data_IF_910350733264
#
_entry.id   IF_910350733264
#
_cell.length_a   1.000
_cell.length_b   1.000
_cell.length_c   1.000
_cell.angle_alpha   90.00
_cell.angle_beta   90.00
_cell.angle_gamma   90.00
#
_symmetry.space_group_name_H-M   'P 1'
#
loop_
_entity.id
_entity.type
_entity.pdbx_description
1 polymer ?
#
# COMPACT_ATOMS: atom_id res chain seq x y z
N UNK A 1 9.66 -35.73 11.60
CA UNK A 1 9.13 -35.07 10.16
C UNK A 1 8.44 -33.33 11.17
N UNK A 2 9.73 -32.60 11.01
CA UNK A 2 9.22 -30.96 12.09
C UNK A 2 8.43 -30.78 10.74
N UNK A 3 6.94 -30.22 10.73
CA UNK A 3 6.15 -29.28 9.80
C UNK A 3 7.15 -28.21 10.80
N UNK A 4 7.80 -26.97 9.63
CA UNK A 4 7.92 -25.89 10.14
C UNK A 4 7.41 -24.62 9.74
N UNK A 5 6.81 -24.44 10.21
CA UNK A 5 5.86 -23.03 11.04
C UNK A 5 5.46 -22.35 9.69
N UNK A 6 3.92 -21.74 9.31
CA UNK A 6 3.89 -21.00 8.10
C UNK A 6 3.84 -19.73 8.12
N UNK A 7 4.41 -19.06 9.83
CA UNK A 7 4.72 -17.56 10.15
C UNK A 7 5.60 -17.24 9.45
N UNK A 8 5.96 -16.64 8.41
CA UNK A 8 7.19 -16.15 7.81
C UNK A 8 6.44 -14.12 8.04
N UNK A 9 6.36 -13.67 8.85
CA UNK A 9 5.76 -12.28 9.57
C UNK A 9 6.86 -11.53 8.31
N UNK A 10 6.19 -10.50 7.66
CA UNK A 10 6.65 -9.63 6.79
C UNK A 10 7.35 -8.40 7.79
N UNK A 11 8.65 -8.99 8.53
CA UNK A 11 8.95 -7.76 8.71
C UNK A 11 10.27 -6.90 7.91
N UNK A 12 9.40 -6.07 7.40
CA UNK A 12 9.97 -5.35 6.10
C UNK A 12 9.56 -3.59 6.76
N UNK A 13 10.84 -3.46 7.76
CA UNK A 13 11.22 -1.88 7.40
C UNK A 13 12.76 -1.49 7.69
N UNK A 14 13.89 -0.84 7.03
CA UNK A 14 13.78 0.49 7.06
C UNK A 14 14.16 1.00 5.47
N UNK A 15 13.85 1.74 5.10
CA UNK A 15 13.78 2.52 3.70
C UNK A 15 15.41 2.90 2.82
N UNK A 16 15.11 2.10 1.91
CA UNK A 16 16.15 2.39 0.79
C UNK A 16 15.41 1.11 -0.32
N UNK A 17 14.53 2.18 -1.49
CA UNK A 17 14.34 1.57 -2.39
C UNK A 17 15.01 1.35 -3.37
N UNK A 18 15.99 -0.03 -3.15
CA UNK A 18 16.25 -0.84 -4.23
C UNK A 18 17.64 0.16 -4.46
N UNK A 19 19.00 0.07 -4.08
CA UNK A 19 19.87 -0.13 -4.50
C UNK A 19 20.27 1.32 -5.33
N UNK A 20 21.85 2.20 -5.45
CA UNK A 20 21.82 3.28 -5.86
C UNK A 20 22.14 2.58 -7.46
N UNK A 21 21.74 1.56 -8.27
CA UNK A 21 22.12 0.82 -8.95
C UNK A 21 21.12 0.51 -10.10
N UNK A 22 19.87 0.92 -10.05
CA UNK A 22 19.13 0.48 -11.15
C UNK A 22 19.04 1.82 -12.17
N UNK A 23 20.45 1.75 -12.60
CA UNK A 23 21.09 2.47 -13.53
C UNK A 23 21.37 1.52 -14.85
N UNK A 24 21.20 0.88 -14.68
CA UNK A 24 21.85 -0.60 -15.91
C UNK A 24 21.05 -1.42 -16.11
N UNK A 25 19.48 -1.43 -15.31
CA UNK A 25 19.00 -2.42 -16.14
C UNK A 25 19.02 -4.02 -15.42
N UNK A 26 19.79 -4.05 -14.16
CA UNK A 26 19.68 -4.94 -13.31
C UNK A 26 19.30 -4.67 -11.92
N UNK A 27 18.42 -4.61 -11.78
CA UNK A 27 17.62 -4.97 -10.45
C UNK A 27 17.45 -6.23 -9.87
N UNK A 28 17.99 -5.88 -8.64
CA UNK A 28 18.76 -7.44 -8.60
C UNK A 28 18.34 -8.38 -7.63
N UNK A 29 17.25 -7.81 -7.40
CA UNK A 29 15.65 -9.09 -7.30
C UNK A 29 13.88 -8.93 -7.70
N UNK A 30 13.99 -9.50 -8.70
CA UNK A 30 12.56 -9.16 -9.70
C UNK A 30 11.40 -9.48 -8.94
N UNK A 31 11.59 -10.46 -7.69
CA UNK A 31 10.80 -10.73 -6.86
C UNK A 31 10.58 -9.30 -5.92
N UNK A 32 11.64 -8.87 -5.27
CA UNK A 32 11.35 -7.39 -4.12
C UNK A 32 10.82 -6.45 -5.15
N UNK A 33 11.55 -6.47 -6.35
CA UNK A 33 11.07 -5.41 -6.90
C UNK A 33 8.94 -5.07 -6.91
N UNK A 34 8.66 -6.35 -7.50
CA UNK A 34 7.67 -6.83 -7.73
C UNK A 34 6.55 -6.36 -6.40
N UNK A 35 7.27 -7.23 -5.13
CA UNK A 35 6.22 -6.89 -4.05
C UNK A 35 6.30 -5.11 -3.30
N UNK A 36 7.61 -4.66 -3.74
CA UNK A 36 6.83 -2.56 -3.54
C UNK A 36 6.47 -2.51 -4.48
N UNK A 37 6.13 -2.58 -5.55
CA UNK A 37 5.15 -2.41 -6.88
C UNK A 37 3.78 -2.33 -6.19
N UNK A 38 3.14 -3.93 -5.72
CA UNK A 38 2.19 -4.25 -4.68
C UNK A 38 1.82 -3.41 -3.68
N UNK A 39 3.12 -2.81 -2.93
CA UNK A 39 2.82 -2.09 -1.69
C UNK A 39 2.54 -0.80 -2.11
N UNK A 40 2.96 -0.55 -2.89
CA UNK A 40 2.79 0.91 -3.29
C UNK A 40 1.00 1.16 -4.01
N UNK A 41 1.06 0.37 -4.97
CA UNK A 41 -0.49 0.11 -5.46
C UNK A 41 -1.81 0.25 -4.48
N UNK A 42 -0.96 -1.05 -2.98
CA UNK A 42 -2.03 -1.42 -1.91
C UNK A 42 -2.55 0.41 -0.96
N UNK A 43 -1.24 0.69 -1.25
CA UNK A 43 -1.08 1.67 -0.56
C UNK A 43 -0.84 1.81 1.46
N UNK A 44 -0.30 0.67 0.91
CA UNK A 44 1.05 -0.18 2.35
C UNK A 44 1.75 0.18 2.77
N UNK A 45 2.39 1.39 2.21
CA UNK A 45 3.84 2.26 2.25
C UNK A 45 3.52 3.19 3.31
N UNK A 46 4.37 4.02 3.92
CA UNK A 46 4.87 4.51 4.72
C UNK A 46 4.47 6.88 3.72
N UNK A 47 4.29 7.31 4.65
CA UNK A 47 4.43 8.67 3.60
C UNK A 47 5.44 8.92 2.51
N UNK A 48 6.89 8.28 3.55
CA UNK A 48 8.35 8.71 3.37
C UNK A 48 8.25 7.89 2.41
N UNK A 49 8.07 6.67 2.64
CA UNK A 49 8.18 5.63 1.11
C UNK A 49 7.69 5.88 0.06
N UNK A 50 6.14 6.28 0.11
CA UNK A 50 5.45 6.76 -1.20
C UNK A 50 6.42 7.94 -1.91
N UNK A 51 7.02 8.76 -1.51
CA UNK A 51 7.85 9.75 -2.00
C UNK A 51 9.34 9.62 -3.31
N UNK A 52 9.30 8.24 -2.53
CA UNK A 52 10.79 7.73 -2.91
C UNK A 52 10.72 6.41 -3.75
N UNK A 53 9.26 6.05 -3.93
CA UNK A 53 8.84 4.98 -4.89
C UNK A 53 8.59 5.98 -5.93
N UNK A 54 7.77 7.25 -6.07
CA UNK A 54 7.70 8.16 -7.05
C UNK A 54 8.14 8.75 -7.84
N UNK A 55 9.59 9.06 -7.12
CA UNK A 55 10.89 9.22 -7.73
C UNK A 55 11.44 8.24 -8.42
N UNK A 56 11.65 7.06 -7.78
CA UNK A 56 11.94 5.92 -8.40
C UNK A 56 11.24 5.35 -10.19
N UNK A 57 9.71 5.56 -10.12
CA UNK A 57 9.12 5.22 -11.29
C UNK A 57 9.46 6.28 -12.29
N UNK A 58 9.42 7.49 -11.81
CA UNK A 58 9.93 8.68 -12.81
C UNK A 58 11.42 8.72 -13.09
N UNK A 59 11.97 7.82 -12.47
CA UNK A 59 13.61 7.66 -12.94
C UNK A 59 14.02 6.61 -13.66
N UNK A 60 12.98 5.96 -13.69
CA UNK A 60 13.19 4.04 -14.05
C UNK A 60 11.92 3.95 -15.29
N UNK A 61 11.98 3.42 -16.44
CA UNK A 61 11.13 3.34 -17.24
C UNK A 61 10.69 1.72 -16.78
N UNK A 62 11.05 0.88 -16.50
CA UNK A 62 10.98 -0.44 -16.43
C UNK A 62 9.88 -0.89 -15.42
N UNK A 63 10.15 -0.33 -14.63
CA UNK A 63 9.52 -0.34 -12.80
C UNK A 63 7.91 0.52 -13.34
N UNK A 64 7.97 1.80 -14.24
CA UNK A 64 6.97 2.21 -14.26
C UNK A 64 6.17 1.33 -15.36
N UNK A 65 7.19 0.53 -15.98
CA UNK A 65 5.78 -0.42 -16.95
C UNK A 65 5.56 -1.55 -16.12
N UNK A 66 6.22 -2.32 -15.25
CA UNK A 66 5.60 -2.98 -14.35
C UNK A 66 4.25 -2.32 -13.45
N UNK A 67 4.20 -1.52 -13.14
CA UNK A 67 3.54 -0.27 -12.44
C UNK A 67 2.33 -0.37 -13.28
N UNK A 68 2.52 0.61 -14.29
CA UNK A 68 1.52 0.66 -15.53
C UNK A 68 0.34 -0.79 -15.63
N UNK A 69 1.04 -1.92 -15.81
CA UNK A 69 0.59 -3.30 -15.92
C UNK A 69 -0.04 -3.81 -15.02
N UNK A 70 0.43 -3.76 -13.54
CA UNK A 70 -0.44 -3.97 -12.61
C UNK A 70 -1.52 -3.28 -12.11
N UNK A 71 -1.72 -1.68 -12.29
CA UNK A 71 -2.19 -0.72 -12.64
C UNK A 71 -3.44 -1.67 -13.43
N UNK A 72 -3.34 -1.76 -14.88
CA UNK A 72 -4.34 -2.48 -15.45
C UNK A 72 -5.04 -3.70 -15.31
N UNK A 73 -3.93 -4.62 -14.41
CA UNK A 73 -4.83 -6.16 -14.02
C UNK A 73 -5.80 -5.64 -12.94
N UNK A 74 -5.46 -4.69 -12.20
CA UNK A 74 -6.20 -3.73 -10.93
C UNK A 74 -7.71 -3.57 -11.54
N UNK A 75 -7.27 -2.84 -12.77
CA UNK A 75 -8.19 -2.46 -13.25
C UNK A 75 -9.80 -3.57 -13.71
N UNK A 76 -9.19 -4.52 -14.68
CA UNK A 76 -10.14 -5.83 -15.05
C UNK A 76 -10.41 -6.79 -13.81
N UNK A 77 -9.63 -6.56 -12.56
CA UNK A 77 -10.28 -7.69 -12.06
C UNK A 77 -11.71 -6.92 -11.27
N UNK A 78 -10.63 -5.97 -10.67
CA UNK A 78 -12.18 -5.09 -10.63
C UNK A 78 -13.34 -4.56 -11.19
N UNK A 79 -13.66 -4.52 -12.53
CA UNK A 79 -14.43 -4.55 -13.42
C UNK A 79 -15.34 -5.81 -13.59
N UNK A 80 -14.24 -6.91 -13.30
CA UNK A 80 -15.11 -8.85 -12.78
C UNK A 80 -15.13 -8.85 -11.64
N UNK A 81 -14.96 -8.69 -10.45
CA UNK A 81 -15.46 -8.71 -9.40
C UNK A 81 -16.09 -7.87 -8.86
N UNK A 82 -17.11 -7.68 -9.33
CA UNK A 82 -18.27 -6.35 -8.90
C UNK A 82 -19.09 -7.14 -7.91
N UNK A 83 -18.34 -7.55 -6.57
CA UNK A 83 -18.92 -7.99 -5.24
C UNK A 83 -19.69 -6.61 -4.14
N UNK A 84 -20.49 -6.36 -4.22
CA UNK A 84 -21.30 -5.39 -3.59
C UNK A 84 -21.32 -5.75 -1.91
N UNK A 85 -20.45 -4.76 -1.50
CA UNK A 85 -20.34 -4.97 0.21
C UNK A 85 -21.67 -4.81 0.51
N UNK A 86 -21.86 -5.80 2.06
CA UNK A 86 -23.21 -5.80 2.28
C UNK A 86 -23.45 -4.29 3.26
N UNK A 87 -24.58 -3.70 3.01
CA UNK A 87 -25.04 -2.48 3.59
C UNK A 87 -25.34 -2.29 4.55
N UNK A 88 -24.87 -3.54 6.03
CA UNK A 88 -24.60 -3.22 6.93
C UNK A 88 -23.36 -2.76 7.38
N UNK A 89 -22.21 -3.58 6.61
CA UNK A 89 -20.72 -2.50 6.80
C UNK A 89 -20.48 -0.89 6.36
N UNK A 90 -21.70 -0.98 5.63
CA UNK A 90 -21.28 0.59 5.52
C UNK A 90 -21.88 1.74 6.71
N UNK A 91 -23.37 0.74 7.14
CA UNK A 91 -23.85 1.52 8.05
C UNK A 91 -22.88 1.47 9.44
N UNK A 92 -22.34 0.40 9.69
CA UNK A 92 -21.37 0.66 10.66
C UNK A 92 -19.74 1.47 10.28
N UNK A 93 -19.64 1.84 9.29
CA UNK A 93 -18.29 2.36 9.52
C UNK A 93 -18.71 3.87 8.92
N UNK A 94 -20.06 4.63 9.04
CA UNK A 94 -20.59 5.81 9.05
C UNK A 94 -20.96 5.90 10.50
N UNK A 95 -21.15 5.40 11.00
CA UNK A 95 -21.61 5.62 12.65
C UNK A 95 -20.01 5.57 13.18
N UNK A 96 -19.01 4.40 13.27
CA UNK A 96 -17.80 4.91 13.79
C UNK A 96 -17.41 6.12 13.33
N UNK A 97 -17.08 6.24 12.29
CA UNK A 97 -16.82 7.78 12.01
C UNK A 97 -17.15 8.84 12.34
N UNK A 98 -18.61 9.03 12.30
CA UNK A 98 -19.65 9.76 13.11
C UNK A 98 -19.20 9.94 14.45
N UNK A 99 -18.86 8.56 15.26
CA UNK A 99 -18.44 8.71 16.55
C UNK A 99 -17.14 9.28 16.97
N UNK A 100 -16.24 8.75 16.18
CA UNK A 100 -14.91 9.44 16.16
C UNK A 100 -14.94 11.12 16.03
N UNK A 101 -15.95 11.85 15.07
CA UNK A 101 -15.91 13.12 14.77
C UNK A 101 -16.41 14.10 16.01
N UNK A 102 -17.38 13.13 16.70
CA UNK A 102 -17.73 13.96 18.05
C UNK A 102 -16.69 14.12 19.21
N UNK A 103 -16.09 12.79 19.15
CA UNK A 103 -14.88 12.49 19.93
C UNK A 103 -13.66 13.72 19.99
N UNK A 104 -13.28 13.83 18.56
CA UNK A 104 -12.51 14.66 18.04
C UNK A 104 -13.43 15.98 18.15
N UNK A 105 -14.23 16.56 18.54
CA UNK A 105 -14.98 17.59 18.27
C UNK A 105 -14.54 18.35 19.96
N UNK A 106 -14.98 17.39 20.61
CA UNK A 106 -14.76 17.26 22.68
C UNK A 106 -13.75 17.65 23.10
N UNK A 107 -12.65 17.01 22.34
CA UNK A 107 -11.32 17.23 23.16
C UNK A 107 -10.78 18.67 22.56
N UNK A 108 -11.34 19.90 21.19
CA UNK A 108 -11.00 20.77 21.31
C UNK A 108 -11.79 21.79 21.80
N UNK A 109 -12.88 21.37 22.35
CA UNK A 109 -13.53 22.56 23.61
C UNK A 109 -12.72 22.36 24.69
N UNK A 110 -12.44 20.88 25.26
CA UNK A 110 -11.33 21.06 26.52
C UNK A 110 -10.07 21.61 26.82
N UNK A 111 -9.60 21.37 25.45
CA UNK A 111 -8.14 22.34 25.32
C UNK A 111 -8.44 23.67 25.08
N UNK A 112 -9.56 24.05 25.16
CA UNK A 112 -9.53 25.64 25.04
C UNK A 112 -10.05 26.23 26.45
N UNK A 113 -10.15 25.50 27.59
CA UNK A 113 -10.26 26.00 28.92
C UNK A 113 -9.21 25.85 30.12
#
# INVERSE_FOLDING_TARGET
MNDQDPTQATEVRPGKWLDENCKDGDCTEQQTRMERIYEYADGALSREDIGEVEAHLHACPECANDYDLECIIRTVVRRSCAERAPETLKVTILERISQIRIEAGHQQDDAAR
#
